data_IF_371996044153
#
_entry.id   IF_371996044153
#
_cell.length_a   1.000
_cell.length_b   1.000
_cell.length_c   1.000
_cell.angle_alpha   90.00
_cell.angle_beta   90.00
_cell.angle_gamma   90.00
#
_symmetry.space_group_name_H-M   'P 1'
#
loop_
_entity.id
_entity.type
_entity.pdbx_description
1 polymer ?
#
# COMPACT_ATOMS: atom_id res chain seq x y z
N UNK A 1 -13.10 -2.14 -8.84
CA UNK A 1 -12.45 -3.76 -8.59
C UNK A 1 -11.39 -3.21 -8.44
N UNK A 2 -10.67 -4.04 -8.08
CA UNK A 2 -9.10 -3.97 -7.48
C UNK A 2 -8.32 -3.46 -8.12
N UNK A 3 -6.98 -2.28 -7.72
CA UNK A 3 -6.29 -2.01 -8.89
C UNK A 3 -4.68 -3.44 -8.49
N UNK A 4 -4.06 -4.11 -9.45
CA UNK A 4 -3.17 -5.32 -9.50
C UNK A 4 -1.95 -4.92 -9.93
N UNK A 5 -0.94 -5.20 -9.58
CA UNK A 5 0.76 -5.03 -10.21
C UNK A 5 0.24 -5.34 -11.45
N UNK A 6 0.59 -4.60 -12.40
CA UNK A 6 0.91 -4.93 -14.32
C UNK A 6 2.42 -5.38 -14.65
N UNK A 7 3.76 -5.15 -13.71
CA UNK A 7 4.57 -5.57 -13.58
C UNK A 7 4.84 -6.41 -13.11
N UNK A 8 6.07 -7.26 -13.59
CA UNK A 8 6.80 -8.13 -12.57
C UNK A 8 7.07 -7.82 -11.28
N UNK A 9 6.85 -8.64 -10.42
CA UNK A 9 7.37 -8.40 -9.13
C UNK A 9 9.10 -8.25 -8.80
N UNK A 10 9.69 -8.94 -9.68
CA UNK A 10 11.07 -8.71 -9.71
C UNK A 10 11.53 -7.07 -9.74
N UNK A 11 10.66 -6.61 -11.13
CA UNK A 11 10.70 -5.19 -11.80
C UNK A 11 10.38 -3.99 -11.01
N UNK A 12 10.02 -4.34 -9.74
CA UNK A 12 9.44 -3.44 -8.99
C UNK A 12 10.78 -3.01 -7.88
N UNK A 13 11.68 -3.97 -7.90
CA UNK A 13 13.37 -3.45 -6.77
C UNK A 13 14.12 -2.54 -7.85
N UNK A 14 14.79 -1.91 -6.89
CA UNK A 14 15.82 -1.09 -7.91
C UNK A 14 15.46 0.52 -7.07
N UNK A 15 16.88 0.92 -7.08
CA UNK A 15 17.08 2.55 -6.49
C UNK A 15 16.25 3.63 -7.60
N UNK A 16 15.51 4.23 -6.79
CA UNK A 16 14.71 5.25 -7.64
C UNK A 16 13.80 4.93 -8.76
N UNK A 17 12.98 3.95 -8.71
CA UNK A 17 12.27 3.58 -9.79
C UNK A 17 11.00 4.36 -10.19
N UNK A 18 10.60 4.36 -8.85
CA UNK A 18 8.73 5.12 -9.17
C UNK A 18 9.19 5.91 -8.29
N UNK A 19 10.04 7.35 -9.24
CA UNK A 19 9.58 8.18 -8.72
C UNK A 19 8.43 9.76 -9.01
N UNK A 20 7.78 10.52 -8.38
CA UNK A 20 7.46 11.56 -8.78
C UNK A 20 8.29 12.64 -9.75
N UNK A 21 7.44 13.37 -10.52
CA UNK A 21 8.25 14.65 -10.92
C UNK A 21 9.56 15.23 -10.88
N UNK A 22 9.51 15.05 -9.32
CA UNK A 22 10.75 15.94 -8.70
C UNK A 22 12.06 15.01 -8.37
N UNK A 23 11.69 13.94 -8.72
CA UNK A 23 12.87 12.44 -8.27
C UNK A 23 12.46 12.20 -6.94
N UNK A 24 10.79 12.52 -6.22
CA UNK A 24 11.09 11.60 -4.71
C UNK A 24 10.08 10.19 -4.68
N UNK A 25 10.69 9.23 -3.88
CA UNK A 25 10.39 7.85 -4.16
C UNK A 25 9.10 7.70 -3.28
N UNK A 26 7.51 8.12 -3.33
CA UNK A 26 6.63 8.52 -2.60
C UNK A 26 6.37 6.93 -2.78
N UNK A 27 5.15 6.55 -1.56
CA UNK A 27 4.67 5.04 -1.46
C UNK A 27 3.49 5.03 -2.30
N UNK A 28 2.66 6.15 -3.01
CA UNK A 28 1.84 6.69 -3.68
C UNK A 28 1.68 6.09 -5.64
N UNK A 29 3.09 6.74 -5.55
CA UNK A 29 4.04 6.94 -6.76
C UNK A 29 4.26 5.45 -7.19
N UNK A 30 4.54 4.46 -6.86
CA UNK A 30 5.26 3.24 -6.63
C UNK A 30 4.23 2.57 -6.52
N UNK A 31 2.71 2.85 -5.58
CA UNK A 31 1.28 1.81 -6.27
C UNK A 31 0.97 2.84 -7.45
N UNK A 32 1.12 3.80 -8.09
CA UNK A 32 0.34 4.50 -9.37
C UNK A 32 1.10 3.89 -10.47
N UNK A 33 2.48 3.86 -10.21
CA UNK A 33 2.98 3.41 -11.75
C UNK A 33 3.19 1.52 -11.93
N UNK A 34 2.91 1.43 -10.93
CA UNK A 34 3.28 -0.22 -10.85
C UNK A 34 1.69 -0.99 -10.97
N UNK A 35 0.55 -0.50 -10.32
CA UNK A 35 -0.41 -0.63 -11.10
C UNK A 35 -1.79 -0.33 -11.98
N UNK A 36 -1.43 0.90 -12.51
CA UNK A 36 -1.78 2.34 -13.41
C UNK A 36 -3.19 2.84 -12.23
N UNK A 37 -3.02 2.34 -11.34
CA UNK A 37 -4.36 3.48 -10.12
C UNK A 37 -4.40 5.00 -10.38
N UNK A 38 -5.90 5.51 -10.30
CA UNK A 38 -5.73 7.01 -10.50
C UNK A 38 -5.13 8.23 -9.62
N UNK A 39 -5.38 9.11 -9.39
CA UNK A 39 -5.03 9.62 -8.73
C UNK A 39 -5.80 9.20 -6.87
N UNK A 40 -4.54 9.98 -5.76
CA UNK A 40 -5.38 9.51 -4.73
C UNK A 40 -6.78 10.14 -4.07
N UNK A 41 -7.99 10.78 -4.73
CA UNK A 41 -8.64 11.55 -4.64
C UNK A 41 -9.99 10.94 -5.31
N UNK A 42 -9.27 9.89 -6.32
CA UNK A 42 -10.25 9.08 -7.06
C UNK A 42 -10.22 7.74 -6.36
N UNK A 43 -9.28 7.36 -5.50
CA UNK A 43 -9.47 5.76 -4.56
C UNK A 43 -10.84 6.01 -3.59
N UNK A 44 -11.09 4.93 -3.54
CA UNK A 44 -12.22 4.15 -2.40
C UNK A 44 -11.81 3.12 -1.33
N UNK A 45 -12.12 3.21 -0.43
CA UNK A 45 -11.92 2.12 0.10
C UNK A 45 -12.80 1.13 0.59
N UNK A 46 -12.24 0.26 -0.09
CA UNK A 46 -12.54 -1.42 -0.06
C UNK A 46 -12.46 -2.09 0.81
N UNK A 47 -12.56 -3.37 0.98
CA UNK A 47 -12.40 -4.50 1.73
C UNK A 47 -11.63 -4.26 2.51
N UNK A 48 -11.53 -4.48 4.11
CA UNK A 48 -10.26 -4.73 5.28
C UNK A 48 -9.41 -5.57 4.75
N UNK A 49 -8.11 -5.45 4.38
CA UNK A 49 -7.47 -6.63 4.23
C UNK A 49 -7.68 -7.94 5.62
N UNK A 50 -7.15 -7.45 6.54
CA UNK A 50 -7.19 -8.25 7.41
C UNK A 50 -7.99 -9.25 8.12
N UNK A 51 -9.33 -8.61 7.87
CA UNK A 51 -11.03 -9.06 8.08
C UNK A 51 -11.58 -9.85 6.34
N UNK A 52 -10.34 -9.67 5.45
CA UNK A 52 -11.33 -10.51 3.80
C UNK A 52 -10.91 -12.37 4.40
N UNK A 53 -11.55 -12.67 3.76
CA UNK A 53 -11.45 -14.04 4.13
C UNK A 53 -9.76 -14.71 3.67
N UNK A 54 -9.54 -15.51 4.15
CA UNK A 54 -7.94 -15.98 3.75
C UNK A 54 -7.88 -16.38 2.20
N UNK A 55 -6.97 -15.85 1.49
CA UNK A 55 -6.62 -16.31 -0.16
C UNK A 55 -7.81 -15.04 -0.55
N UNK A 56 -8.75 -14.47 -0.37
CA UNK A 56 -9.44 -14.11 -1.37
C UNK A 56 -8.85 -12.87 -1.88
N UNK A 57 -7.76 -12.17 -1.44
CA UNK A 57 -7.16 -11.05 -1.61
C UNK A 57 -6.08 -11.45 -2.46
N UNK A 58 -6.00 -11.32 -3.47
CA UNK A 58 -4.26 -11.58 -4.57
C UNK A 58 -3.30 -10.64 -4.23
N UNK A 59 -2.29 -11.81 -4.48
CA UNK A 59 -1.14 -11.50 -4.31
C UNK A 59 -0.72 -9.95 -5.85
N UNK A 60 0.02 -9.09 -5.41
CA UNK A 60 -0.09 -7.74 -6.23
C UNK A 60 -1.29 -6.65 -6.31
N UNK A 61 -2.23 -6.85 -4.90
CA UNK A 61 -3.37 -6.24 -4.87
C UNK A 61 -3.07 -4.88 -4.34
N UNK A 62 -3.11 -3.54 -5.07
CA UNK A 62 -2.79 -2.70 -4.25
C UNK A 62 -3.67 -2.21 -3.04
N UNK A 63 -3.33 -1.72 -2.02
CA UNK A 63 -3.45 -1.37 -0.74
C UNK A 63 -2.91 -0.49 0.21
N UNK A 64 -4.39 0.53 0.82
CA UNK A 64 -3.70 1.66 1.63
C UNK A 64 -4.60 1.98 2.92
N UNK A 65 -4.04 2.97 3.41
CA UNK A 65 -4.42 3.89 4.43
C UNK A 65 -5.70 4.07 3.77
N UNK A 66 -7.29 4.35 4.94
CA UNK A 66 -8.06 5.30 4.49
C UNK A 66 -8.70 6.14 5.94
N UNK A 67 -9.00 6.87 5.56
CA UNK A 67 -9.89 8.00 6.72
C UNK A 67 -11.25 7.22 7.18
N UNK A 68 -11.61 8.12 8.08
CA UNK A 68 -13.29 7.18 8.51
C UNK A 68 -14.24 7.89 7.48
N UNK A 69 -13.76 8.74 6.43
CA UNK A 69 -14.80 8.45 5.26
C UNK A 69 -14.48 7.82 4.26
N UNK A 70 -13.62 6.69 4.07
CA UNK A 70 -13.06 6.10 3.24
C UNK A 70 -12.49 6.53 2.35
N UNK A 71 -11.44 7.65 2.40
CA UNK A 71 -10.65 8.46 1.44
C UNK A 71 -9.34 8.23 2.02
N UNK A 72 -8.47 8.52 0.88
CA UNK A 72 -7.25 8.68 1.23
C UNK A 72 -6.61 9.46 2.34
N UNK A 73 -5.93 9.42 3.39
CA UNK A 73 -5.99 10.28 4.56
C UNK A 73 -5.26 11.41 4.25
N UNK A 74 -5.56 12.37 4.49
CA UNK A 74 -5.00 13.88 4.03
C UNK A 74 -4.26 14.22 5.63
N UNK A 75 -5.12 14.04 6.59
CA UNK A 75 -4.41 14.32 7.86
C UNK A 75 -2.83 13.57 8.22
N UNK A 76 -2.20 14.41 8.95
CA UNK A 76 -0.78 14.25 9.45
C UNK A 76 -0.33 12.63 10.25
N UNK A 77 -1.70 12.17 10.22
CA UNK A 77 -1.97 10.83 11.05
C UNK A 77 -0.96 9.27 10.62
N UNK A 78 -0.44 9.49 9.71
CA UNK A 78 0.29 8.57 8.87
C UNK A 78 -0.61 8.04 7.55
N UNK A 79 -0.28 8.38 6.15
CA UNK A 79 -0.86 7.61 5.17
C UNK A 79 -0.29 7.14 4.24
N UNK A 80 -0.72 5.87 4.13
CA UNK A 80 0.31 4.90 3.30
C UNK A 80 -0.28 4.25 2.33
N UNK A 81 0.61 3.62 1.24
CA UNK A 81 0.20 2.76 0.36
C UNK A 81 1.01 1.97 -0.44
N UNK A 82 0.45 0.26 -0.53
CA UNK A 82 1.71 0.03 -0.79
C UNK A 82 0.68 -1.71 -1.68
N UNK A 83 1.96 -2.12 -2.01
CA UNK A 83 1.36 -3.53 -3.08
C UNK A 83 1.36 -4.83 -1.64
N UNK A 84 -0.05 -5.28 -1.69
CA UNK A 84 0.14 -6.61 -1.01
C UNK A 84 0.90 -7.85 -1.54
N UNK A 85 1.40 -8.70 -0.71
CA UNK A 85 1.93 -9.86 -1.51
C UNK A 85 1.46 -10.98 -0.40
N UNK A 86 1.12 -11.14 0.81
CA UNK A 86 0.05 -12.27 1.45
C UNK A 86 0.02 -11.57 3.05
N UNK A 87 -0.74 -12.33 3.78
CA UNK A 87 -0.77 -12.32 4.85
C UNK A 87 -0.42 -13.42 5.66
N UNK A 88 0.26 -13.29 6.95
CA UNK A 88 0.59 -14.63 7.93
C UNK A 88 0.33 -14.11 8.89
N UNK A 89 0.52 -15.35 10.33
CA UNK A 89 0.74 -14.74 11.63
C UNK A 89 0.90 -13.63 12.26
N UNK A 90 2.11 -12.97 11.73
CA UNK A 90 2.57 -10.96 11.87
C UNK A 90 1.58 -10.30 12.01
N UNK A 91 1.12 -10.55 10.03
CA UNK A 91 0.38 -9.28 9.43
C UNK A 91 0.93 -9.22 8.15
N UNK A 92 0.61 -8.13 7.40
CA UNK A 92 0.76 -8.01 5.69
C UNK A 92 1.89 -8.17 5.78
N UNK A 93 2.26 -8.87 4.60
CA UNK A 93 3.95 -8.46 4.00
C UNK A 93 3.38 -8.09 2.86
N UNK A 94 4.02 -6.44 2.20
CA UNK A 94 3.77 -6.15 1.48
C UNK A 94 4.68 -5.76 0.74
N UNK A 95 4.87 -4.71 -0.62
CA UNK A 95 6.22 -4.43 -1.12
C UNK A 95 5.70 -2.32 -0.89
N UNK A 96 6.86 -1.63 -0.89
CA UNK A 96 6.49 -0.52 -0.72
C UNK A 96 7.92 0.63 -0.82
N UNK A 97 7.58 1.98 -1.11
CA UNK A 97 9.08 2.78 -0.82
C UNK A 97 8.20 3.93 -0.25
N UNK A 98 9.49 4.98 0.58
CA UNK A 98 9.18 6.16 0.84
C UNK A 98 10.51 7.41 0.43
N UNK A 99 10.48 8.13 1.12
CA UNK A 99 11.62 9.06 0.31
C UNK A 99 13.06 8.61 1.04
N UNK A 100 13.17 8.32 2.58
CA UNK A 100 14.19 8.01 2.81
C UNK A 100 14.42 6.78 2.38
N UNK A 101 13.87 5.70 2.55
CA UNK A 101 13.89 4.02 1.60
C UNK A 101 14.85 4.44 0.40
N UNK A 102 14.23 5.38 -0.68
CA UNK A 102 14.77 5.56 -1.64
C UNK A 102 14.21 4.21 -3.12
N UNK A 103 13.66 3.24 -2.60
CA UNK A 103 14.02 2.18 -3.46
C UNK A 103 12.34 1.44 -3.15
N UNK A 104 11.71 0.14 -4.15
CA UNK A 104 10.92 -0.93 -3.14
C UNK A 104 11.45 -1.79 -2.64
N UNK A 105 10.99 -1.76 -1.24
CA UNK A 105 11.76 -2.75 -0.53
C UNK A 105 10.40 -4.01 0.09
N UNK A 106 10.47 -5.61 0.26
CA UNK A 106 9.61 -5.75 1.57
C UNK A 106 9.39 -5.93 2.56
N UNK A 107 8.44 -5.52 3.37
CA UNK A 107 8.24 -5.01 4.79
C UNK A 107 7.01 -6.29 5.04
N UNK A 108 6.87 -6.58 6.32
CA UNK A 108 6.05 -6.53 7.23
C UNK A 108 5.11 -5.36 7.62
N UNK A 109 3.64 -5.67 7.83
CA UNK A 109 3.02 -4.39 8.72
C UNK A 109 2.32 -5.14 9.62
N UNK A 110 2.70 -4.54 10.90
CA UNK A 110 2.22 -6.07 11.84
C UNK A 110 0.75 -5.79 12.46
N UNK A 111 -0.39 -6.73 12.92
CA UNK A 111 -1.15 -6.80 13.58
C UNK A 111 -1.34 -5.73 14.72
N UNK A 112 -0.25 -6.27 15.58
CA UNK A 112 -0.17 -6.42 16.88
C UNK A 112 0.78 -4.84 16.91
N UNK A 113 0.11 -4.11 16.16
CA UNK A 113 0.48 -2.40 16.48
C UNK A 113 -0.61 -1.56 16.91
N UNK A 114 -0.32 -0.42 17.57
CA UNK A 114 -0.91 0.95 18.47
C UNK A 114 -1.75 1.12 16.45
N UNK A 115 -3.42 1.43 16.83
CA UNK A 115 -3.49 1.98 15.76
C UNK A 115 -3.22 3.69 15.03
N UNK A 116 -2.09 3.63 15.86
CA UNK A 116 -0.82 5.16 15.52
C UNK A 116 -0.33 4.71 15.52
N UNK A 117 0.84 5.21 14.78
CA UNK A 117 0.73 5.75 13.59
C UNK A 117 0.18 4.60 12.58
N UNK A 118 -0.62 5.26 11.77
CA UNK A 118 -1.39 4.00 10.75
C UNK A 118 -0.59 3.30 9.94
N UNK A 119 0.60 3.76 9.89
CA UNK A 119 1.29 2.67 8.28
C UNK A 119 1.77 1.85 8.69
N UNK A 120 2.14 1.71 10.42
CA UNK A 120 2.49 0.30 10.57
C UNK A 120 1.56 -0.88 11.37
N UNK A 121 0.15 -0.37 11.29
CA UNK A 121 -0.86 -1.42 12.35
C UNK A 121 -1.54 -1.56 10.78
N UNK A 122 -1.68 -3.05 10.84
CA UNK A 122 -2.02 -3.97 9.50
C UNK A 122 -3.79 -3.57 9.41
N UNK A 123 -4.01 -3.19 10.45
CA UNK A 123 -6.19 -3.30 10.99
C UNK A 123 -6.14 -1.61 9.73
N UNK A 124 -5.34 -1.16 9.99
CA UNK A 124 -5.72 0.16 8.83
C UNK A 124 -5.68 0.16 7.50
N UNK A 125 -5.34 -0.98 6.84
CA UNK A 125 -5.36 -1.24 5.26
C UNK A 125 -6.40 -2.02 4.71
N UNK A 126 -6.80 -1.12 3.57
CA UNK A 126 -8.26 -1.28 2.84
C UNK A 126 -7.41 -1.88 1.51
N UNK A 127 -8.57 -2.81 0.64
CA UNK A 127 -8.04 -2.57 -0.85
C UNK A 127 -8.67 -1.09 -1.39
N UNK A 128 -8.01 -0.71 -2.55
CA UNK A 128 -7.88 0.29 -3.41
C UNK A 128 -8.79 -0.67 -4.44
N UNK A 129 -9.70 0.71 -4.58
CA UNK A 129 -11.22 0.37 -5.52
C UNK A 129 -11.13 1.91 -6.19
#
# INVERSE_FOLDING_TARGET
>A
MPYLLQIAESDSFGPAKFVNKTGHTECVEYVRQATGAPSTPEWRQGIQVVNAPAGSIRRGTAIATFDEHGHYPRDGRGRHAAIFLEENALGLVVLDQWNSQGEVKRRTIYLKRPDYPRVDCARQYFVIE
#
